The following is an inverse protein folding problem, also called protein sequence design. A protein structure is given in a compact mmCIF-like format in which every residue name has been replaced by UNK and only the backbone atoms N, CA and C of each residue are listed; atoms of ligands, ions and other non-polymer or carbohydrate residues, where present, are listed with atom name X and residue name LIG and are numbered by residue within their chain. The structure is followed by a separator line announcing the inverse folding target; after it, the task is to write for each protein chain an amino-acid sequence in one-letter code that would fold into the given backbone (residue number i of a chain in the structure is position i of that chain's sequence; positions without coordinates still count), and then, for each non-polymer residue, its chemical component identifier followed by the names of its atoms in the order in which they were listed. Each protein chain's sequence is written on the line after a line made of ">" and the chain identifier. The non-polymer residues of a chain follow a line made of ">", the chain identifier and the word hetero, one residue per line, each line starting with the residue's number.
data_IF_439799454142
#
_entry.id   IF_439799454142
#
_cell.length_a   1.000
_cell.length_b   1.000
_cell.length_c   1.000
_cell.angle_alpha   90.00
_cell.angle_beta   90.00
_cell.angle_gamma   90.00
#
_symmetry.space_group_name_H-M   'P 1'
#
loop_
_entity.id
_entity.type
_entity.pdbx_description
1 polymer ?
#
# COMPACT_ATOMS: atom_id res chain seq x y z
N UNK A 1 -22.47 9.56 7.57
CA UNK A 1 -21.23 8.06 7.58
C UNK A 1 -20.04 9.21 7.80
N UNK A 2 -19.33 8.25 8.68
CA UNK A 2 -18.15 9.21 9.14
C UNK A 2 -16.98 8.24 8.59
N UNK A 3 -15.67 9.11 7.75
CA UNK A 3 -14.76 8.28 7.49
C UNK A 3 -13.68 9.24 8.00
N UNK A 4 -12.26 8.58 8.60
CA UNK A 4 -11.58 8.72 8.70
C UNK A 4 -10.25 9.04 7.81
N UNK A 5 -9.96 10.47 7.25
CA UNK A 5 -8.80 10.60 6.27
C UNK A 5 -7.13 10.69 6.92
N UNK A 6 -6.23 9.74 6.86
CA UNK A 6 -5.43 10.24 7.09
C UNK A 6 -3.87 10.32 6.05
N UNK A 7 -3.40 11.91 6.28
CA UNK A 7 -2.77 12.25 4.79
C UNK A 7 -1.60 11.73 5.77
N UNK A 8 -0.61 11.21 4.48
CA UNK A 8 1.08 11.00 4.72
C UNK A 8 1.88 11.28 4.00
N UNK A 9 1.44 12.42 2.45
CA UNK A 9 2.15 13.07 1.95
C UNK A 9 1.16 12.32 0.21
N UNK A 10 2.62 12.08 -0.43
CA UNK A 10 2.62 11.15 -1.85
C UNK A 10 2.17 12.29 -3.09
N UNK A 11 1.62 11.85 -3.98
CA UNK A 11 1.76 12.93 -5.73
C UNK A 11 0.36 13.42 -5.20
N UNK A 12 -0.47 12.35 -4.47
CA UNK A 12 -1.92 12.82 -4.17
C UNK A 12 -1.81 14.39 -3.24
N UNK A 13 -0.96 14.37 -2.25
CA UNK A 13 -1.35 15.13 -1.56
C UNK A 13 -0.31 16.62 -1.97
N UNK A 14 0.57 16.28 -2.78
CA UNK A 14 1.74 17.37 -3.63
C UNK A 14 1.12 18.35 -4.88
N UNK A 15 2.18 19.20 -4.99
CA UNK A 15 1.12 20.52 -5.84
C UNK A 15 3.13 20.89 -6.54
N UNK A 16 2.56 21.30 -7.72
CA UNK A 16 3.43 21.05 -9.00
C UNK A 16 4.72 22.76 -8.18
N UNK A 17 5.25 23.01 -7.83
CA UNK A 17 6.43 24.25 -7.15
C UNK A 17 6.37 25.11 -9.29
N UNK A 18 6.38 26.13 -8.47
CA UNK A 18 7.09 27.31 -9.51
C UNK A 18 8.14 26.48 -10.19
N UNK A 19 9.16 26.12 -9.61
CA UNK A 19 10.32 25.29 -10.43
C UNK A 19 9.97 24.01 -11.13
N UNK A 20 8.83 23.48 -11.62
CA UNK A 20 7.84 22.29 -11.75
C UNK A 20 8.63 21.37 -11.02
N UNK A 21 8.61 21.05 -9.78
CA UNK A 21 9.14 20.00 -9.19
C UNK A 21 8.05 19.61 -7.69
N UNK A 22 7.46 18.49 -7.93
CA UNK A 22 6.52 17.73 -7.07
C UNK A 22 6.82 18.19 -5.41
N UNK A 23 6.13 19.06 -4.51
CA UNK A 23 6.60 19.45 -3.36
C UNK A 23 5.26 18.63 -2.35
N UNK A 24 5.15 18.33 -1.24
CA UNK A 24 4.31 18.22 0.08
C UNK A 24 4.01 19.71 -0.23
N UNK A 25 2.73 20.02 -0.21
CA UNK A 25 1.72 20.84 -0.27
C UNK A 25 1.12 21.52 1.09
N UNK A 26 1.65 22.58 1.66
CA UNK A 26 0.85 22.75 2.99
C UNK A 26 -0.65 22.29 2.69
N UNK A 27 -1.26 23.15 1.99
CA UNK A 27 -3.14 23.47 1.71
C UNK A 27 -3.54 21.82 1.24
N UNK A 28 -2.85 21.00 0.26
CA UNK A 28 -3.25 20.07 -0.12
C UNK A 28 -4.14 18.92 0.41
N UNK A 29 -4.42 18.84 1.58
CA UNK A 29 -5.59 17.50 2.41
C UNK A 29 -6.78 18.39 2.46
N UNK A 30 -7.02 18.85 2.57
CA UNK A 30 -8.08 19.74 2.07
C UNK A 30 -8.65 20.31 0.83
N UNK A 31 -7.87 20.09 -0.09
CA UNK A 31 -8.25 20.22 -1.29
C UNK A 31 -8.97 18.82 -2.32
N UNK A 32 -7.78 17.87 -2.13
CA UNK A 32 -8.52 16.31 -2.36
C UNK A 32 -10.35 16.44 -1.86
N UNK A 33 -10.56 16.42 -0.55
CA UNK A 33 -12.10 16.33 0.22
C UNK A 33 -12.32 17.52 -0.35
N UNK A 34 -12.27 18.67 -1.15
CA UNK A 34 -13.17 20.22 -1.29
C UNK A 34 -13.33 19.16 -3.09
N UNK A 35 -12.67 18.64 -3.72
CA UNK A 35 -12.85 17.97 -5.01
C UNK A 35 -14.05 17.28 -4.93
N UNK A 36 -13.41 16.27 -4.23
CA UNK A 36 -14.88 14.77 -3.35
C UNK A 36 -15.88 15.56 -3.27
N UNK A 37 -16.02 17.20 -2.20
CA UNK A 37 -17.42 17.76 -1.76
C UNK A 37 -17.88 18.31 -3.01
N UNK A 38 -17.13 18.78 -4.30
CA UNK A 38 -17.79 19.10 -5.49
C UNK A 38 -18.00 18.29 -6.72
N UNK A 39 -17.66 16.89 -6.85
CA UNK A 39 -17.93 16.05 -7.25
C UNK A 39 -19.32 15.07 -6.86
N UNK A 40 -19.39 15.20 -5.57
CA UNK A 40 -20.82 14.36 -4.71
C UNK A 40 -21.95 15.91 -5.13
N UNK A 41 -21.69 16.76 -4.91
CA UNK A 41 -22.99 17.69 -5.25
C UNK A 41 -23.47 17.99 -6.65
N UNK A 42 -22.22 17.81 -8.02
CA UNK A 42 -22.51 17.50 -9.39
C UNK A 42 -23.16 16.31 -9.56
N UNK A 43 -23.17 15.28 -8.80
CA UNK A 43 -23.73 13.78 -8.76
C UNK A 43 -24.61 13.26 -8.19
N UNK A 44 -25.17 14.68 -7.29
CA UNK A 44 -26.42 14.48 -6.11
C UNK A 44 -25.64 13.47 -5.48
N UNK A 45 -25.00 13.17 -4.94
CA UNK A 45 -24.62 12.07 -3.87
C UNK A 45 -24.38 12.42 -2.53
N UNK A 46 -24.94 11.81 -1.62
CA UNK A 46 -25.20 11.93 -0.29
C UNK A 46 -23.54 12.34 0.10
N UNK A 47 -22.86 13.19 0.70
CA UNK A 47 -22.10 13.66 1.66
C UNK A 47 -21.66 12.99 2.63
N UNK A 48 -19.99 12.43 2.95
CA UNK A 48 -19.44 11.69 3.86
C UNK A 48 -18.57 12.76 4.76
N UNK A 49 -19.36 12.85 6.04
CA UNK A 49 -18.17 13.65 7.59
C UNK A 49 -16.78 13.11 7.44
N UNK A 50 -15.82 13.85 7.30
CA UNK A 50 -14.23 13.64 6.97
C UNK A 50 -14.00 14.20 8.48
N UNK A 51 -13.29 12.70 9.11
CA UNK A 51 -12.14 13.46 10.06
C UNK A 51 -10.57 13.14 9.55
N UNK A 52 -9.57 14.06 9.67
CA UNK A 52 -8.21 14.13 9.31
C UNK A 52 -7.65 14.38 10.41
N UNK A 53 -6.60 13.70 10.49
CA UNK A 53 -5.41 13.15 10.74
C UNK A 53 -4.12 13.30 9.72
N UNK A 54 -3.11 13.75 10.41
CA UNK A 54 -2.14 13.76 9.82
C UNK A 54 -0.60 13.58 10.51
N UNK A 55 -0.19 12.34 10.53
CA UNK A 55 0.93 11.96 11.52
C UNK A 55 2.19 11.99 10.92
N UNK A 56 2.43 12.53 9.44
CA UNK A 56 3.51 12.83 8.80
C UNK A 56 3.35 13.34 7.36
N UNK A 57 4.07 14.23 6.77
CA UNK A 57 4.07 14.65 5.46
C UNK A 57 5.92 13.84 4.51
N UNK A 58 5.70 13.28 3.90
CA UNK A 58 6.70 12.54 3.22
C UNK A 58 5.91 11.91 1.59
N UNK A 59 7.71 11.89 0.84
CA UNK A 59 7.61 11.60 -0.19
C UNK A 59 7.76 9.90 0.04
N UNK A 60 7.02 8.92 -0.88
CA UNK A 60 7.18 7.68 -0.32
C UNK A 60 8.44 6.69 -0.37
N UNK A 61 9.36 7.34 -1.03
CA UNK A 61 10.56 7.33 -1.88
C UNK A 61 11.48 7.04 -0.49
N UNK A 62 11.01 8.05 0.59
CA UNK A 62 11.72 7.98 1.83
C UNK A 62 11.01 7.32 2.84
N UNK A 63 10.00 6.69 2.32
CA UNK A 63 9.81 5.72 3.44
C UNK A 63 10.71 4.94 4.33
N UNK A 64 10.48 4.46 5.66
CA UNK A 64 11.05 4.03 6.78
C UNK A 64 10.61 3.30 7.75
N UNK A 65 11.28 2.69 8.91
CA UNK A 65 10.45 1.93 9.79
C UNK A 65 9.73 3.11 10.80
N UNK A 66 10.03 3.91 11.05
CA UNK A 66 9.63 5.20 12.11
C UNK A 66 8.38 5.95 11.60
N UNK A 67 8.54 6.01 10.10
CA UNK A 67 7.19 6.42 8.91
C UNK A 67 6.06 5.57 9.64
N UNK A 68 6.31 4.29 9.18
CA UNK A 68 5.40 3.21 9.14
C UNK A 68 4.93 3.07 11.01
N UNK A 69 5.65 2.77 11.51
CA UNK A 69 5.33 2.50 13.11
C UNK A 69 4.41 3.94 13.20
N UNK A 70 4.80 4.86 13.25
CA UNK A 70 4.05 6.32 13.14
C UNK A 70 2.40 6.16 12.48
N UNK A 71 2.50 5.40 11.82
CA UNK A 71 1.16 5.57 10.93
C UNK A 71 0.34 4.57 11.56
N UNK A 72 1.34 3.33 11.50
CA UNK A 72 0.36 2.08 12.44
C UNK A 72 -0.33 2.57 13.64
N UNK A 73 0.15 3.57 14.62
CA UNK A 73 -0.14 3.88 15.77
C UNK A 73 -0.89 5.19 15.73
N UNK A 74 -1.33 5.84 14.65
CA UNK A 74 -2.32 7.02 13.55
C UNK A 74 -3.42 5.84 13.54
N UNK A 75 -3.47 4.62 12.74
CA UNK A 75 -4.41 4.00 12.25
C UNK A 75 -5.21 3.44 14.20
N UNK A 76 -3.97 2.99 14.78
CA UNK A 76 -5.04 2.75 16.29
C UNK A 76 -5.50 2.91 16.89
N UNK A 77 -4.95 4.67 17.17
CA UNK A 77 -5.72 6.04 17.68
C UNK A 77 -6.97 5.97 17.12
N UNK A 78 -7.66 6.15 15.96
CA UNK A 78 -8.37 5.91 15.25
C UNK A 78 -9.34 5.00 15.22
N UNK A 79 -8.93 3.87 15.22
CA UNK A 79 -9.75 2.66 15.57
C UNK A 79 -10.25 2.83 17.03
N UNK A 80 -9.63 2.56 17.92
CA UNK A 80 -9.80 3.15 19.27
C UNK A 80 -10.71 3.99 19.60
N UNK A 81 -11.09 4.90 18.80
CA UNK A 81 -12.21 6.50 18.70
C UNK A 81 -13.14 5.60 18.76
N UNK A 82 -13.75 5.02 17.75
CA UNK A 82 -14.79 3.83 17.06
C UNK A 82 -15.45 5.08 16.60
N UNK A 83 -15.41 5.85 16.27
CA UNK A 83 -16.30 6.96 15.36
C UNK A 83 -15.93 7.02 13.78
N UNK A 84 -15.60 6.13 13.43
CA UNK A 84 -15.14 5.81 12.13
C UNK A 84 -15.76 5.04 11.44
N UNK A 85 -16.61 4.78 10.49
CA UNK A 85 -16.83 3.62 9.97
C UNK A 85 -15.91 3.02 9.14
N UNK A 86 -15.38 3.67 8.30
CA UNK A 86 -13.73 3.49 7.62
C UNK A 86 -12.15 3.85 7.66
N UNK A 87 -11.46 3.89 7.25
CA UNK A 87 -10.09 4.70 7.57
C UNK A 87 -9.76 4.76 5.94
N UNK A 88 -9.42 6.38 5.28
CA UNK A 88 -8.83 6.07 3.80
C UNK A 88 -7.54 6.58 4.51
N UNK A 89 -6.18 6.27 3.51
CA UNK A 89 -4.63 6.23 3.74
C UNK A 89 -4.44 7.18 2.15
N UNK A 90 -3.78 8.62 2.61
CA UNK A 90 -3.41 8.75 1.13
C UNK A 90 -1.61 8.76 1.40
N UNK A 91 -1.33 7.86 0.40
CA UNK A 91 -0.24 7.52 -0.02
C UNK A 91 0.28 7.91 -1.43
N UNK A 92 1.98 7.61 -1.36
CA UNK A 92 2.93 7.61 -2.67
C UNK A 92 2.92 6.41 -3.12
N UNK A 93 3.40 6.48 -4.14
CA UNK A 93 3.01 5.20 -5.32
C UNK A 93 4.15 4.52 -5.19
N UNK A 94 5.28 4.96 -4.41
CA UNK A 94 6.75 4.16 -4.87
C UNK A 94 6.66 2.58 -3.38
N UNK A 95 5.73 3.31 -2.91
CA UNK A 95 6.29 2.75 -1.47
C UNK A 95 4.45 1.88 -0.98
N UNK A 96 3.37 2.24 -2.10
CA UNK A 96 2.24 1.84 -1.16
C UNK A 96 2.03 0.30 -1.31
N UNK A 97 2.71 -0.34 -2.53
CA UNK A 97 2.20 -1.86 -1.73
C UNK A 97 2.94 -2.28 -0.39
N UNK A 98 4.34 -2.37 -0.21
CA UNK A 98 4.78 -2.46 1.02
C UNK A 98 4.44 -1.85 2.32
N UNK A 99 3.53 -0.65 2.26
CA UNK A 99 3.04 -0.17 3.62
C UNK A 99 1.49 -1.19 3.43
N UNK A 100 1.18 -1.05 2.48
CA UNK A 100 -0.29 -2.07 2.37
C UNK A 100 -0.41 -3.12 3.22
N UNK A 101 0.62 -4.35 2.18
CA UNK A 101 0.95 -5.47 2.98
C UNK A 101 1.22 -5.56 4.40
N UNK A 102 2.37 -4.52 4.99
CA UNK A 102 2.57 -4.16 6.18
C UNK A 102 1.03 -3.95 7.10
N UNK A 103 0.41 -2.91 6.94
CA UNK A 103 -0.78 -2.45 7.71
C UNK A 103 -1.47 -3.41 7.49
N UNK A 104 -1.65 -4.40 6.57
CA UNK A 104 -2.59 -5.87 6.69
C UNK A 104 -1.95 -6.71 7.73
N UNK A 105 -0.84 -6.94 8.09
CA UNK A 105 -0.50 -8.03 9.15
C UNK A 105 -0.37 -7.28 10.25
N UNK A 106 -0.60 -6.29 10.56
CA UNK A 106 -0.19 -5.39 11.92
C UNK A 106 -2.07 -5.53 12.10
N UNK A 107 -3.30 -5.07 11.26
CA UNK A 107 -4.27 -5.26 11.66
C UNK A 107 -5.45 -6.79 11.23
N UNK A 108 -4.89 -7.19 10.47
CA UNK A 108 -5.51 -8.36 9.83
C UNK A 108 -7.05 -8.23 9.18
N UNK A 109 -8.15 -9.09 9.68
CA UNK A 109 -9.01 -8.43 9.36
C UNK A 109 -10.49 -8.14 10.25
N UNK A 110 -10.33 -7.83 11.61
CA UNK A 110 -10.68 -7.61 12.55
C UNK A 110 -11.28 -6.08 13.22
N UNK A 111 -10.41 -5.65 11.38
CA UNK A 111 -10.63 -3.80 12.17
C UNK A 111 -11.59 -3.47 10.77
N UNK A 112 -12.22 -2.11 10.70
CA UNK A 112 -13.07 -1.35 10.17
C UNK A 112 -12.12 -1.60 8.70
N UNK A 113 -12.67 -1.08 7.56
CA UNK A 113 -12.02 -1.23 6.12
C UNK A 113 -11.15 0.00 6.02
N UNK A 114 -9.79 -0.08 6.02
CA UNK A 114 -8.84 0.67 5.61
C UNK A 114 -8.06 0.30 4.44
N UNK A 115 -8.11 1.72 3.96
CA UNK A 115 -8.06 1.82 2.20
C UNK A 115 -6.60 2.71 1.87
N UNK A 116 -5.40 2.24 1.64
CA UNK A 116 -4.86 3.36 1.08
C UNK A 116 -5.01 3.67 -0.67
N UNK A 117 -4.66 4.98 -0.74
CA UNK A 117 -5.24 5.68 -2.29
C UNK A 117 -3.58 6.58 -2.45
N UNK A 118 -3.39 6.17 -3.95
CA UNK A 118 -2.36 7.58 -4.56
C UNK A 118 -2.87 8.34 -5.67
N UNK A 119 -2.16 8.72 -5.97
CA UNK A 119 -2.19 9.41 -7.38
C UNK A 119 -0.51 9.48 -8.45
N UNK A 120 -1.12 8.83 -9.81
CA UNK A 120 0.47 9.03 -10.10
C UNK A 120 0.38 9.95 -11.24
N UNK A 121 -0.20 11.32 -11.04
CA UNK A 121 0.05 12.81 -11.07
C UNK A 121 -0.56 13.59 -9.82
N UNK A 122 -0.19 14.97 -9.98
CA UNK A 122 -0.82 16.02 -8.92
C UNK A 122 -2.60 16.38 -9.11
N UNK A 123 -3.10 16.06 -8.52
CA UNK A 123 -4.76 16.14 -8.76
C UNK A 123 -4.92 17.69 -9.53
N UNK A 124 -4.26 18.40 -9.92
CA UNK A 124 -4.39 19.15 -10.82
C UNK A 124 -4.32 18.85 -12.11
N UNK A 125 -3.57 17.82 -12.82
CA UNK A 125 -3.15 17.34 -14.04
C UNK A 125 -4.40 16.35 -14.51
N UNK A 126 -5.10 16.86 -15.43
CA UNK A 126 -6.08 15.76 -16.32
C UNK A 126 -5.87 14.63 -16.06
N UNK A 127 -4.25 13.59 -16.48
CA UNK A 127 -3.99 12.40 -16.07
C UNK A 127 -4.10 11.82 -14.91
N UNK A 128 -4.38 12.71 -13.46
CA UNK A 128 -4.39 12.03 -12.39
C UNK A 128 -5.48 11.15 -11.37
N UNK A 129 -5.18 9.55 -11.43
CA UNK A 129 -6.05 9.25 -11.19
C UNK A 129 -6.40 8.88 -9.77
N UNK A 130 -5.90 9.78 -8.83
CA UNK A 130 -5.73 10.22 -7.14
C UNK A 130 -7.47 10.41 -6.75
N UNK A 131 -8.53 11.08 -7.45
CA UNK A 131 -9.38 11.36 -7.19
C UNK A 131 -10.39 10.57 -7.41
N UNK A 132 -10.48 9.65 -8.99
CA UNK A 132 -11.22 8.30 -9.15
C UNK A 132 -10.58 6.87 -7.55
N UNK A 133 -9.25 7.02 -7.19
CA UNK A 133 -8.91 6.22 -6.59
C UNK A 133 -10.04 6.39 -5.05
N UNK A 134 -10.32 7.58 -4.57
CA UNK A 134 -10.81 8.34 -3.65
C UNK A 134 -11.76 7.88 -3.28
N UNK A 135 -12.96 8.47 -4.47
CA UNK A 135 -14.20 8.37 -4.52
C UNK A 135 -14.57 6.57 -4.56
N UNK A 136 -13.93 5.75 -5.03
CA UNK A 136 -13.60 4.83 -5.03
C UNK A 136 -13.50 3.74 -3.68
N UNK A 137 -12.36 4.44 -2.78
CA UNK A 137 -12.24 4.14 -1.90
C UNK A 137 -13.43 4.23 -0.83
N UNK A 138 -14.36 5.57 -0.76
CA UNK A 138 -15.00 6.54 -0.12
C UNK A 138 -16.32 4.75 -0.22
N UNK A 139 -16.65 5.10 -1.86
CA UNK A 139 -17.93 3.76 -2.18
C UNK A 139 -17.44 2.05 -1.46
N UNK A 140 -16.65 1.88 -1.15
CA UNK A 140 -16.20 0.34 -0.39
C UNK A 140 -16.63 0.43 0.59
N UNK A 141 -15.93 1.72 1.74
CA UNK A 141 -16.58 2.04 2.94
C UNK A 141 -18.43 2.09 2.92
N UNK A 142 -18.65 2.70 2.03
CA UNK A 142 -20.23 2.62 2.18
C UNK A 142 -20.82 1.22 1.91
N UNK A 143 -20.65 0.79 0.83
CA UNK A 143 -21.08 -1.01 0.82
C UNK A 143 -20.83 -1.63 1.86
N UNK A 144 -19.94 -1.53 2.71
CA UNK A 144 -19.50 -2.52 3.66
C UNK A 144 -19.25 -3.55 3.58
N UNK A 145 -18.31 -3.42 2.21
CA UNK A 145 -17.98 -5.03 1.22
C UNK A 145 -17.00 -5.78 2.25
N UNK A 146 -16.29 -5.20 2.51
CA UNK A 146 -14.82 -5.90 3.27
C UNK A 146 -14.14 -5.11 4.27
N UNK A 147 -13.86 -6.03 4.87
CA UNK A 147 -12.64 -5.60 6.29
C UNK A 147 -11.32 -5.78 6.17
N UNK A 148 -10.68 -5.36 7.51
CA UNK A 148 -9.04 -5.15 7.19
C UNK A 148 -8.70 -4.06 5.91
N UNK A 149 -7.68 -4.31 5.28
CA UNK A 149 -6.28 -3.31 4.56
C UNK A 149 -6.58 -3.57 2.90
N UNK A 150 -6.91 -2.75 2.35
CA UNK A 150 -7.09 -2.41 0.98
C UNK A 150 -5.94 -1.43 -0.18
N UNK A 151 -5.80 -1.73 -1.38
CA UNK A 151 -5.59 -0.56 -2.07
C UNK A 151 -6.79 0.03 -2.88
N UNK A 152 -7.23 1.26 -2.68
CA UNK A 152 -7.75 1.41 -4.16
C UNK A 152 -7.32 1.47 -5.41
N UNK A 153 -7.16 1.33 -6.64
CA UNK A 153 -6.46 2.22 -7.86
C UNK A 153 -6.97 1.97 -9.31
N UNK A 154 -6.92 2.92 -9.80
CA UNK A 154 -7.61 2.91 -11.25
C UNK A 154 -6.34 3.03 -11.81
N UNK A 155 -6.07 1.72 -13.14
CA UNK A 155 -5.10 1.31 -14.09
C UNK A 155 -5.00 2.14 -15.29
N UNK A 156 -5.95 2.41 -15.55
CA UNK A 156 -6.83 2.96 -17.08
C UNK A 156 -7.82 3.94 -16.91
N UNK A 157 -7.72 4.99 -17.51
CA UNK A 157 -8.43 6.14 -17.67
C UNK A 157 -10.09 5.58 -17.65
N UNK A 158 -9.80 4.89 -19.33
CA UNK A 158 -11.70 4.48 -19.28
C UNK A 158 -12.03 3.49 -18.64
N UNK A 159 -11.34 3.15 -17.31
CA UNK A 159 -11.64 2.03 -16.52
C UNK A 159 -11.80 2.83 -15.04
N UNK A 160 -13.01 2.02 -14.28
CA UNK A 160 -13.07 2.29 -13.15
C UNK A 160 -11.99 1.92 -11.85
N UNK A 161 -11.88 2.44 -10.48
CA UNK A 161 -10.64 2.42 -9.81
C UNK A 161 -11.38 0.42 -9.20
N UNK A 162 -10.10 -0.09 -9.13
CA UNK A 162 -10.27 -1.39 -9.08
C UNK A 162 -9.97 -1.70 -7.18
N UNK A 163 -10.64 -2.37 -6.13
CA UNK A 163 -10.25 -2.90 -5.04
C UNK A 163 -9.11 -3.83 -4.82
N UNK A 164 -7.82 -3.72 -4.45
CA UNK A 164 -6.87 -5.02 -3.79
C UNK A 164 -6.84 -5.24 -2.70
N UNK A 165 -6.52 -6.53 -2.46
CA UNK A 165 -6.03 -6.53 -1.01
C UNK A 165 -4.44 -6.09 -0.81
N UNK A 166 -4.32 -5.88 0.29
CA UNK A 166 -2.96 -4.67 0.64
C UNK A 166 -1.87 -6.09 0.63
N UNK A 167 -2.10 -7.40 0.59
CA UNK A 167 -0.97 -8.48 0.78
C UNK A 167 -1.09 -8.87 -0.76
N UNK A 168 -1.68 -9.05 -1.42
CA UNK A 168 -1.73 -9.47 -2.70
C UNK A 168 -1.52 -8.35 -3.88
N UNK A 169 -0.49 -7.71 -3.97
CA UNK A 169 0.15 -6.28 -4.68
C UNK A 169 1.72 -6.92 -5.27
N UNK A 170 1.44 -7.16 -6.72
CA UNK A 170 3.17 -6.53 -6.64
C UNK A 170 3.34 -5.06 -6.68
N UNK A 171 4.89 -5.25 -6.50
CA UNK A 171 5.77 -3.98 -6.90
C UNK A 171 5.43 -3.21 -8.26
N UNK A 172 5.50 -1.96 -8.17
CA UNK A 172 5.07 -0.99 -9.24
C UNK A 172 6.41 -1.33 -10.17
N UNK A 173 6.35 -1.68 -10.98
CA UNK A 173 7.39 -1.56 -12.32
C UNK A 173 7.71 -0.11 -12.34
N UNK A 174 9.34 -0.10 -12.75
CA UNK A 174 10.28 1.00 -13.02
C UNK A 174 9.34 1.33 -14.15
N UNK A 175 8.72 3.14 -14.17
CA UNK A 175 8.43 4.34 -15.02
C UNK A 175 6.75 3.34 -15.93
N UNK A 176 6.38 2.72 -14.64
CA UNK A 176 5.21 2.02 -15.04
C UNK A 176 4.03 2.41 -14.00
N UNK A 177 3.04 3.44 -14.38
CA UNK A 177 1.67 4.19 -13.19
C UNK A 177 0.93 2.75 -13.05
N UNK A 178 1.13 1.34 -13.64
CA UNK A 178 0.07 0.56 -13.21
C UNK A 178 0.31 0.09 -12.18
N UNK A 179 -0.60 -0.87 -11.18
CA UNK A 179 -0.66 -1.71 -10.13
C UNK A 179 -0.81 -2.88 -10.27
N UNK A 180 -0.21 -3.80 -9.97
CA UNK A 180 -0.81 -5.26 -10.49
C UNK A 180 -0.94 -6.42 -9.47
N UNK A 181 -1.90 -7.17 -9.18
CA UNK A 181 -2.39 -8.00 -7.97
C UNK A 181 -1.70 -9.02 -8.38
N UNK A 182 -0.94 -10.23 -7.38
CA UNK A 182 -0.33 -11.10 -7.54
C UNK A 182 -1.02 -12.25 -8.08
N UNK A 183 -2.30 -12.33 -8.26
CA UNK A 183 -3.33 -13.10 -8.59
C UNK A 183 -3.80 -13.14 -9.95
N UNK A 184 -3.47 -11.43 -10.40
CA UNK A 184 -4.30 -11.47 -11.86
C UNK A 184 -5.03 -10.97 -11.91
N UNK A 185 -6.22 -11.06 -11.14
CA UNK A 185 -7.39 -10.57 -10.44
C UNK A 185 -8.24 -9.56 -10.12
N UNK A 186 -8.47 -8.55 -11.19
CA UNK A 186 -8.82 -7.46 -10.86
C UNK A 186 -10.49 -7.19 -10.54
N UNK A 187 -11.13 -6.61 -10.03
CA UNK A 187 -12.14 -6.71 -9.94
C UNK A 187 -13.06 -5.31 -10.19
N UNK A 188 -13.37 -5.61 -11.86
CA UNK A 188 -13.93 -4.28 -12.49
C UNK A 188 -15.44 -3.82 -12.07
N UNK A 189 -15.59 -2.93 -11.75
CA UNK A 189 -17.20 -2.75 -11.72
C UNK A 189 -17.89 -2.87 -11.09
N UNK A 190 -18.14 -3.63 -10.02
CA UNK A 190 -18.32 -3.67 -8.93
C UNK A 190 -17.22 -4.37 -7.53
N UNK A 191 -17.63 -3.99 -6.32
CA UNK A 191 -17.42 -4.26 -5.25
C UNK A 191 -16.87 -5.41 -5.46
N UNK A 192 -16.62 -6.71 -6.28
CA UNK A 192 -16.50 -7.79 -5.94
C UNK A 192 -15.55 -8.10 -5.03
N UNK A 193 -15.41 -8.74 -3.67
CA UNK A 193 -14.02 -9.41 -3.02
C UNK A 193 -14.49 -11.06 -3.08
N UNK A 194 -13.05 -11.02 -3.12
CA UNK A 194 -13.61 -12.80 -3.65
C UNK A 194 -13.48 -13.27 -2.16
N UNK A 195 -14.06 -14.14 -1.25
CA UNK A 195 -14.14 -14.58 -0.01
C UNK A 195 -13.81 -15.97 0.01
N UNK A 196 -13.23 -16.16 -1.28
CA UNK A 196 -13.04 -17.84 -0.77
C UNK A 196 -11.44 -17.38 -1.32
N UNK A 197 -10.80 -16.55 -1.11
CA UNK A 197 -9.28 -16.30 -1.20
C UNK A 197 -8.54 -17.28 0.09
N UNK A 198 -8.27 -18.25 0.58
CA UNK A 198 -8.38 -18.64 1.11
C UNK A 198 -6.80 -18.34 2.14
N UNK A 199 -6.31 -16.86 2.08
CA UNK A 199 -5.68 -15.68 2.89
C UNK A 199 -6.38 -14.92 3.99
N UNK A 200 -7.82 -15.11 3.57
CA UNK A 200 -9.09 -14.64 4.82
C UNK A 200 -8.63 -14.48 6.41
N UNK A 201 -7.61 -15.90 6.40
CA UNK A 201 -7.59 -15.83 7.47
C UNK A 201 -5.80 -15.98 7.55
N UNK A 202 -5.27 -14.20 8.41
CA UNK A 202 -4.12 -13.90 8.48
C UNK A 202 -4.15 -14.37 10.13
N UNK A 203 -4.00 -15.11 10.39
CA UNK A 203 -3.68 -15.82 11.84
C UNK A 203 -2.23 -14.46 12.56
N UNK A 204 -2.73 -14.12 12.84
CA UNK A 204 -1.78 -13.03 13.85
C UNK A 204 -1.14 -13.51 14.46
N UNK A 205 0.63 -13.56 14.71
CA UNK A 205 1.58 -14.16 15.94
C UNK A 205 0.29 -13.78 17.07
N UNK A 206 0.26 -14.32 18.04
CA UNK A 206 -0.75 -14.09 19.62
C UNK A 206 0.22 -13.37 20.01
N UNK A 207 -0.44 -12.15 20.18
CA UNK A 207 -0.38 -11.22 21.35
C UNK A 207 0.66 -10.22 21.16
N UNK A 208 1.61 -10.50 20.31
CA UNK A 208 2.66 -9.46 20.03
C UNK A 208 2.59 -8.26 19.01
N UNK A 209 2.39 -6.98 19.58
CA UNK A 209 2.15 -5.99 19.05
C UNK A 209 3.54 -5.98 17.93
N UNK A 210 3.16 -6.31 16.47
CA UNK A 210 4.17 -6.31 15.35
C UNK A 210 4.51 -4.70 15.36
N UNK A 211 5.94 -4.52 15.37
CA UNK A 211 6.60 -2.88 15.18
C UNK A 211 7.71 -3.71 14.35
N UNK A 212 8.13 -2.18 13.51
CA UNK A 212 9.15 -2.32 12.55
C UNK A 212 10.48 -1.92 13.53
N UNK A 213 11.51 -2.63 13.62
CA UNK A 213 12.51 -2.00 14.20
C UNK A 213 13.41 -1.28 13.04
N UNK A 214 14.05 -0.32 13.67
CA UNK A 214 15.05 1.17 13.07
C UNK A 214 16.19 0.01 12.27
N UNK A 215 16.68 -1.11 12.69
CA UNK A 215 17.48 -1.79 12.32
C UNK A 215 17.46 -2.67 11.03
N UNK A 216 16.66 -2.19 9.64
CA UNK A 216 16.23 -2.16 8.44
C UNK A 216 17.75 -3.02 7.76
N UNK A 217 19.46 -2.69 8.07
CA UNK A 217 20.04 -2.84 7.20
C UNK A 217 20.16 -4.52 7.51
N UNK A 218 19.62 -5.68 8.17
CA UNK A 218 20.17 -6.60 8.88
C UNK A 218 19.32 -7.83 7.69
N UNK A 219 19.00 -7.04 6.48
CA UNK A 219 18.28 -7.69 5.35
C UNK A 219 18.95 -8.16 4.52
N UNK A 220 19.30 -8.71 3.67
CA UNK A 220 19.99 -8.71 2.26
C UNK A 220 18.85 -9.43 1.36
N UNK A 221 18.35 -8.58 0.80
CA UNK A 221 17.11 -8.80 -0.29
C UNK A 221 18.35 -8.80 -1.85
N UNK A 222 18.52 -10.24 -2.48
CA UNK A 222 19.09 -10.34 -3.43
C UNK A 222 17.90 -10.70 -4.50
N UNK A 223 18.47 -10.16 -5.54
CA UNK A 223 17.48 -10.27 -7.11
C UNK A 223 18.16 -10.77 -8.08
N UNK A 224 18.09 -12.08 -8.69
CA UNK A 224 18.97 -13.03 -9.14
C UNK A 224 18.66 -11.74 -11.12
N UNK A 225 20.09 -12.15 -11.12
CA UNK A 225 20.18 -11.55 -12.62
C UNK A 225 21.33 -12.14 -13.43
N UNK A 226 21.75 -12.21 -14.63
CA UNK A 226 22.27 -12.84 -15.73
C UNK A 226 23.62 -12.84 -15.27
N UNK A 227 24.24 -13.46 -15.00
CA UNK A 227 25.67 -13.20 -14.70
C UNK A 227 26.44 -12.52 -13.04
N UNK A 228 25.12 -12.69 -12.16
CA UNK A 228 25.44 -12.05 -11.17
C UNK A 228 26.47 -12.74 -10.24
N UNK A 229 27.49 -11.88 -9.61
CA UNK A 229 28.11 -12.57 -7.93
C UNK A 229 27.14 -12.38 -7.32
N UNK A 230 27.08 -13.09 -6.15
CA UNK A 230 26.19 -13.27 -4.78
C UNK A 230 27.06 -12.37 -3.83
N UNK A 231 26.66 -11.45 -3.47
CA UNK A 231 26.91 -10.53 -2.30
C UNK A 231 27.53 -11.15 -1.29
N UNK A 232 28.24 -10.72 -0.64
CA UNK A 232 28.80 -11.59 1.04
C UNK A 232 28.33 -10.92 2.22
N UNK A 233 27.35 -11.63 2.42
CA UNK A 233 26.82 -11.64 3.60
C UNK A 233 28.00 -11.28 4.81
N UNK A 234 27.91 -9.86 5.49
CA UNK A 234 28.39 -9.34 6.69
C UNK A 234 27.64 -10.14 8.00
N UNK A 235 28.40 -10.07 8.99
CA UNK A 235 28.27 -10.17 10.14
C UNK A 235 27.10 -9.53 10.91
N UNK A 236 26.31 -8.71 10.00
CA UNK A 236 25.07 -7.74 10.52
C UNK A 236 23.77 -8.15 9.71
N UNK A 237 24.29 -8.99 8.48
CA UNK A 237 23.21 -9.95 8.37
C UNK A 237 22.04 -10.66 9.13
N UNK A 238 21.17 -10.73 9.19
CA UNK A 238 20.06 -12.07 10.16
C UNK A 238 19.60 -12.44 9.37
N UNK A 239 19.03 -11.74 8.01
CA UNK A 239 18.13 -12.40 7.22
C UNK A 239 18.40 -12.36 5.95
N UNK A 240 18.31 -13.73 4.61
CA UNK A 240 18.88 -13.03 3.57
C UNK A 240 16.87 -13.33 2.68
N UNK A 241 16.95 -12.63 2.08
CA UNK A 241 15.43 -12.81 0.91
C UNK A 241 16.12 -13.13 -0.55
N UNK A 242 15.83 -14.04 -1.28
CA UNK A 242 16.58 -14.11 -2.02
C UNK A 242 15.15 -14.21 -3.34
N UNK A 243 15.23 -13.42 -4.32
CA UNK A 243 13.74 -13.97 -5.13
C UNK A 243 14.52 -15.45 -5.86
N UNK A 244 13.47 -15.74 -7.15
CA UNK A 244 13.96 -17.09 -7.39
C UNK A 244 13.49 -16.81 -8.89
N UNK A 245 14.39 -17.22 -10.00
CA UNK A 245 13.77 -17.25 -10.96
C UNK A 245 12.00 -17.69 -11.06
N UNK A 246 11.82 -17.71 -12.49
CA UNK A 246 10.21 -18.13 -12.88
C UNK A 246 9.47 -19.33 -12.58
N UNK A 247 10.93 -20.08 -12.51
CA UNK A 247 11.07 -21.98 -11.98
C UNK A 247 11.20 -22.19 -10.80
N UNK A 248 11.20 -21.25 -9.88
CA UNK A 248 11.66 -21.42 -8.17
C UNK A 248 12.94 -21.93 -8.23
N UNK A 249 14.26 -21.71 -9.24
CA UNK A 249 15.04 -21.77 -9.30
C UNK A 249 16.08 -20.41 -8.85
N UNK A 250 17.41 -20.49 -8.57
CA UNK A 250 18.44 -19.60 -8.09
C UNK A 250 19.49 -20.52 -8.74
N UNK A 251 20.64 -19.21 -9.45
CA UNK A 251 22.06 -19.10 -9.94
C UNK A 251 22.62 -20.12 -9.36
N UNK A 252 23.23 -21.14 -9.41
CA UNK A 252 24.03 -22.02 -8.47
C UNK A 252 25.56 -21.98 -8.85
N UNK A 253 25.91 -21.44 -10.02
CA UNK A 253 27.35 -21.22 -10.34
C UNK A 253 27.62 -19.73 -10.23
N UNK A 254 27.43 -19.24 -9.06
CA UNK A 254 27.62 -17.71 -9.02
C UNK A 254 28.20 -17.54 -7.95
N UNK A 255 28.83 -17.84 -6.82
CA UNK A 255 28.90 -18.12 -5.54
C UNK A 255 29.56 -18.88 -4.67
N UNK A 256 29.90 -18.08 -3.68
CA UNK A 256 30.59 -18.79 -2.36
C UNK A 256 29.70 -20.22 -1.53
N UNK A 257 30.29 -21.15 -1.30
CA UNK A 257 29.47 -22.51 -0.51
C UNK A 257 28.85 -21.87 0.53
N UNK A 258 28.75 -20.63 1.00
CA UNK A 258 28.11 -20.27 2.08
C UNK A 258 26.63 -20.12 1.96
N UNK A 259 26.41 -19.70 0.16
CA UNK A 259 24.67 -19.55 0.39
C UNK A 259 24.25 -21.27 -0.04
N UNK A 260 24.90 -21.92 -0.48
CA UNK A 260 24.17 -23.37 -0.87
C UNK A 260 23.77 -23.99 0.72
N UNK A 261 23.74 -23.35 2.06
CA UNK A 261 23.33 -23.75 3.06
C UNK A 261 22.19 -23.05 3.52
N UNK A 262 21.60 -22.21 2.84
CA UNK A 262 20.85 -21.32 2.88
C UNK A 262 19.41 -22.15 2.40
N UNK A 263 18.69 -23.26 3.66
CA UNK A 263 17.68 -23.46 2.72
C UNK A 263 16.19 -23.03 2.62
N UNK A 264 16.13 -22.27 1.65
CA UNK A 264 14.69 -21.73 2.02
C UNK A 264 13.49 -22.99 2.53
N UNK A 265 13.21 -22.10 3.70
CA UNK A 265 12.00 -23.81 4.37
C UNK A 265 11.01 -23.34 3.77
N UNK A 266 10.68 -22.85 2.87
CA UNK A 266 9.52 -23.10 1.69
C UNK A 266 10.00 -23.32 0.42
N UNK A 267 9.13 -23.92 -0.50
CA UNK A 267 9.48 -23.97 -2.04
C UNK A 267 8.31 -23.40 -2.67
N UNK A 268 8.34 -23.17 -3.76
CA UNK A 268 7.18 -22.22 -5.13
C UNK A 268 6.37 -23.92 -4.98
N UNK A 269 6.07 -24.80 -4.20
CA UNK A 269 5.36 -25.81 -4.05
C UNK A 269 4.53 -25.65 -3.22
N UNK A 270 4.53 -24.98 -1.87
CA UNK A 270 4.06 -24.82 -0.34
C UNK A 270 2.73 -23.27 -0.70
N UNK A 271 3.24 -22.92 -1.63
CA UNK A 271 2.18 -22.27 -1.88
C UNK A 271 0.94 -22.31 -3.04
#
# INVERSE_FOLDING_TARGET
>A
MKITVIFTGGTIGSSIGADGYIAPGAKQPYRLLEKYRENCRADGMDEVEFFVEEPYRILSENMNAGYVNRLADCVRKVMARNDSEGIIITHGTDTLQYTAALLSYVFGTDCVPVLLVSSDFPLEDERANGMANFMRAVEFIKCREGRGVFVSYRNDRNEEADIYRGTRLLMHQPYSARLYPLDGVSFHGKVCYNREASMDRMERPDGQELRLTEDAGNILWIRPCVGMTYPQAGPQVRAVLHDSYHSGTIAVNAGPVSYTHLRAHETSQDL
#
